data_IF_315425272291
#
_entry.id   IF_315425272291
#
_cell.length_a   1.000
_cell.length_b   1.000
_cell.length_c   1.000
_cell.angle_alpha   90.00
_cell.angle_beta   90.00
_cell.angle_gamma   90.00
#
_symmetry.space_group_name_H-M   'P 1'
#
loop_
_entity.id
_entity.type
_entity.pdbx_description
1 polymer ?
#
# COMPACT_ATOMS: atom_id res chain seq x y z
N UNK A 1 17.52 -9.53 1.27
CA UNK A 1 17.10 -8.04 0.52
C UNK A 1 18.60 -7.39 0.66
N UNK A 2 19.10 -6.94 -0.53
CA UNK A 2 20.42 -5.97 -0.60
C UNK A 2 19.24 -5.02 0.25
N UNK A 3 20.96 -4.46 1.25
CA UNK A 3 20.36 -3.23 1.59
C UNK A 3 21.49 -1.37 1.11
N UNK A 4 21.00 -0.29 0.73
CA UNK A 4 21.75 0.23 0.34
C UNK A 4 22.17 1.23 1.63
N UNK A 5 23.68 1.69 1.34
CA UNK A 5 24.24 2.20 2.73
C UNK A 5 23.49 3.69 2.71
N UNK A 6 23.05 3.44 4.00
CA UNK A 6 22.46 4.85 4.48
C UNK A 6 22.83 5.56 5.62
N UNK A 7 24.39 5.06 6.10
CA UNK A 7 25.13 5.69 6.95
C UNK A 7 26.12 6.57 6.38
N UNK A 8 26.16 7.45 5.10
CA UNK A 8 26.75 8.19 4.46
C UNK A 8 25.88 9.84 4.66
N UNK A 9 24.45 9.23 5.42
CA UNK A 9 23.49 10.18 5.52
C UNK A 9 23.74 10.29 7.17
N UNK A 10 24.11 12.20 7.03
CA UNK A 10 24.02 12.51 8.54
C UNK A 10 23.40 14.09 9.16
N UNK A 11 22.22 14.19 9.46
CA UNK A 11 21.52 13.06 9.99
C UNK A 11 20.52 11.96 9.24
N UNK A 12 20.29 11.07 9.81
CA UNK A 12 20.15 9.87 8.82
C UNK A 12 18.23 10.70 8.28
N UNK A 13 18.26 10.20 7.19
CA UNK A 13 16.94 10.71 6.41
C UNK A 13 15.65 10.10 6.96
N UNK A 14 14.96 11.05 6.45
CA UNK A 14 13.88 11.50 7.03
C UNK A 14 12.39 10.85 6.33
N UNK A 15 13.24 10.35 4.77
CA UNK A 15 11.74 9.88 3.61
C UNK A 15 13.36 9.28 2.07
N UNK A 16 12.40 8.38 1.37
CA UNK A 16 13.51 8.46 0.19
C UNK A 16 13.45 9.86 -0.51
N UNK A 17 12.34 10.50 -0.59
CA UNK A 17 12.46 11.81 -1.25
C UNK A 17 13.69 13.02 -0.59
N UNK A 18 14.13 12.79 0.33
CA UNK A 18 15.24 13.42 1.07
C UNK A 18 16.51 12.77 0.49
N UNK A 19 16.26 11.40 0.23
CA UNK A 19 17.45 10.68 -0.10
C UNK A 19 17.87 11.24 -1.73
N UNK A 20 16.60 11.30 -1.97
CA UNK A 20 16.95 11.41 -3.73
C UNK A 20 17.21 13.11 -3.98
N UNK A 21 16.76 14.08 -3.37
CA UNK A 21 17.66 15.32 -3.11
C UNK A 21 18.97 15.81 -2.77
N UNK A 22 19.31 14.40 -1.61
CA UNK A 22 20.99 14.67 -1.50
C UNK A 22 21.69 14.05 -2.48
N UNK A 23 21.46 13.01 -2.52
CA UNK A 23 22.05 11.83 -4.07
C UNK A 23 21.20 11.58 -5.17
N UNK A 24 20.83 12.43 -6.14
CA UNK A 24 20.01 12.22 -7.05
C UNK A 24 20.09 11.16 -7.91
N UNK A 25 21.53 10.23 -7.74
CA UNK A 25 22.22 9.26 -8.43
C UNK A 25 21.93 7.98 -7.51
N UNK A 26 20.89 7.86 -6.56
CA UNK A 26 20.75 6.79 -5.75
C UNK A 26 20.10 5.71 -6.50
N UNK A 27 20.31 4.50 -6.10
CA UNK A 27 19.85 3.22 -6.79
C UNK A 27 18.30 2.94 -6.26
N UNK A 28 17.03 2.62 -6.73
CA UNK A 28 15.96 1.63 -5.83
C UNK A 28 16.59 0.63 -5.14
N UNK A 29 16.36 0.52 -4.30
CA UNK A 29 15.95 -0.19 -2.94
C UNK A 29 15.89 -0.34 -1.42
N UNK A 30 16.38 -0.60 -0.56
CA UNK A 30 16.11 -0.86 0.64
C UNK A 30 16.77 0.45 1.11
N UNK A 31 16.46 1.15 2.32
CA UNK A 31 17.61 2.25 2.95
C UNK A 31 17.03 2.35 4.01
N UNK A 32 17.57 2.83 5.42
CA UNK A 32 17.77 3.27 6.92
C UNK A 32 17.16 4.74 6.35
N UNK A 33 15.52 4.74 7.19
CA UNK A 33 15.03 6.17 8.02
C UNK A 33 14.84 6.23 8.72
N UNK A 34 14.48 7.51 9.33
CA UNK A 34 14.62 7.75 10.46
C UNK A 34 13.06 8.22 10.83
N UNK A 35 12.27 7.68 11.73
CA UNK A 35 11.05 7.77 12.00
C UNK A 35 10.46 8.77 12.96
N UNK A 36 9.31 9.08 12.97
CA UNK A 36 8.93 10.73 13.97
C UNK A 36 8.78 10.01 15.84
N UNK A 37 9.55 9.06 15.57
CA UNK A 37 9.39 8.49 17.10
C UNK A 37 10.92 8.25 17.60
N UNK A 38 11.72 8.66 17.28
CA UNK A 38 13.14 9.30 17.25
C UNK A 38 13.89 7.79 16.90
N UNK A 39 13.21 6.21 16.24
CA UNK A 39 14.04 5.20 15.89
C UNK A 39 14.14 5.14 14.23
N UNK A 40 14.49 4.03 14.10
CA UNK A 40 14.88 3.46 12.53
C UNK A 40 14.58 2.61 11.87
N UNK A 41 14.28 2.77 10.64
CA UNK A 41 13.30 1.49 9.91
C UNK A 41 14.08 1.39 8.34
N UNK A 42 14.22 0.25 8.13
CA UNK A 42 14.55 -0.21 6.44
C UNK A 42 13.33 -0.12 5.68
N UNK A 43 12.82 0.82 4.82
CA UNK A 43 12.19 0.70 3.74
C UNK A 43 12.94 1.11 2.17
N UNK A 44 11.58 0.38 1.33
CA UNK A 44 12.26 0.42 0.15
C UNK A 44 12.11 1.77 -0.53
N UNK A 45 12.87 2.70 -0.87
CA UNK A 45 12.50 3.61 -1.79
C UNK A 45 12.83 2.74 -3.37
N UNK A 46 11.60 3.71 -3.92
CA UNK A 46 11.82 3.61 -6.00
C UNK A 46 12.49 4.96 -6.16
N UNK A 47 13.76 4.77 -6.52
CA UNK A 47 14.31 6.00 -6.92
C UNK A 47 14.21 6.66 -8.67
N UNK A 48 13.43 5.53 -9.32
CA UNK A 48 12.94 5.86 -10.51
C UNK A 48 11.48 6.39 -10.53
N UNK A 49 11.07 7.00 -11.97
CA UNK A 49 9.76 7.20 -12.50
C UNK A 49 8.75 6.20 -11.96
N UNK A 50 7.68 6.96 -11.36
CA UNK A 50 6.50 6.39 -11.16
C UNK A 50 5.32 7.37 -10.83
N UNK A 51 4.33 6.81 -11.47
CA UNK A 51 2.78 7.72 -11.67
C UNK A 51 3.34 8.65 -12.72
N UNK A 52 4.22 8.81 -13.76
CA UNK A 52 4.68 10.73 -13.84
C UNK A 52 5.34 10.97 -13.05
N UNK A 53 5.70 11.06 -11.79
CA UNK A 53 6.78 11.83 -11.08
C UNK A 53 8.21 10.60 -11.03
N UNK A 54 9.19 12.22 -10.84
CA UNK A 54 10.55 11.45 -10.50
C UNK A 54 10.73 10.30 -8.93
N UNK A 55 11.67 10.08 -9.30
CA UNK A 55 12.09 9.24 -7.79
C UNK A 55 11.55 9.86 -6.59
N UNK A 56 12.11 9.28 -5.27
CA UNK A 56 12.05 9.39 -4.32
C UNK A 56 10.87 9.02 -3.48
N UNK A 57 10.32 7.74 -3.64
CA UNK A 57 9.09 7.14 -3.37
C UNK A 57 9.37 6.40 -2.28
N UNK A 58 8.56 6.48 -0.96
CA UNK A 58 8.57 5.34 -0.17
C UNK A 58 7.82 4.30 -0.20
N UNK A 59 8.07 3.35 -0.55
CA UNK A 59 7.06 2.30 -0.16
C UNK A 59 6.14 1.51 0.90
N UNK A 60 5.40 1.95 0.83
CA UNK A 60 4.12 1.96 2.23
C UNK A 60 3.72 0.43 2.42
N UNK A 61 3.38 -0.38 1.24
CA UNK A 61 2.85 -1.67 1.55
C UNK A 61 3.24 -1.95 -0.18
N UNK A 62 3.19 -3.46 0.36
CA UNK A 62 3.52 -4.30 -0.99
C UNK A 62 2.94 -5.76 -0.86
N UNK A 63 1.62 -6.03 -1.59
CA UNK A 63 1.17 -7.61 -1.74
C UNK A 63 1.61 -7.91 -3.20
N UNK A 64 2.26 -8.98 -3.19
CA UNK A 64 2.48 -9.57 -4.33
C UNK A 64 2.01 -11.03 -4.65
N UNK A 65 1.09 -11.33 -4.95
CA UNK A 65 0.46 -12.74 -4.91
C UNK A 65 1.03 -13.69 -6.25
N UNK A 66 2.10 -12.94 -6.67
CA UNK A 66 2.51 -13.52 -7.80
C UNK A 66 3.60 -14.55 -7.52
N UNK A 67 4.49 -14.12 -6.28
CA UNK A 67 5.10 -14.47 -5.26
C UNK A 67 4.80 -15.77 -4.78
N UNK A 68 5.40 -16.99 -4.76
CA UNK A 68 4.53 -17.55 -4.63
C UNK A 68 5.04 -18.20 -2.36
N UNK A 69 5.84 -17.15 -2.32
CA UNK A 69 5.84 -17.06 -0.76
C UNK A 69 5.55 -16.13 0.04
N UNK A 70 4.59 -15.31 -0.65
CA UNK A 70 3.51 -14.57 -0.12
C UNK A 70 2.32 -14.85 0.50
N UNK A 71 1.93 -14.89 1.57
CA UNK A 71 0.54 -15.24 2.03
C UNK A 71 -0.36 -13.92 2.05
N UNK A 72 -1.61 -14.11 2.05
CA UNK A 72 -2.64 -12.92 2.61
C UNK A 72 -2.64 -12.45 3.82
N UNK A 73 -3.28 -11.74 4.00
CA UNK A 73 -2.63 -10.68 5.59
C UNK A 73 -3.62 -11.19 5.91
N UNK A 74 -3.48 -11.60 7.45
CA UNK A 74 -4.51 -12.16 8.15
C UNK A 74 -6.04 -12.07 8.27
N UNK A 75 -6.00 -11.04 8.22
CA UNK A 75 -7.88 -10.63 7.35
C UNK A 75 -8.41 -10.92 6.17
N UNK A 76 -7.56 -11.31 5.32
CA UNK A 76 -8.06 -12.08 3.78
C UNK A 76 -7.97 -13.40 3.70
N UNK A 77 -8.75 -13.92 2.87
CA UNK A 77 -9.06 -15.15 2.81
C UNK A 77 -8.17 -15.63 1.28
N UNK A 78 -7.44 -16.65 1.83
CA UNK A 78 -6.53 -16.86 0.26
C UNK A 78 -7.66 -17.37 -0.58
N UNK A 79 -7.33 -17.18 -1.97
CA UNK A 79 -7.85 -17.42 -3.38
C UNK A 79 -6.72 -18.23 -4.36
N UNK A 80 -6.86 -19.30 -4.96
CA UNK A 80 -6.16 -20.12 -5.52
C UNK A 80 -7.08 -21.15 -6.92
N UNK A 81 -6.56 -20.23 -8.11
CA UNK A 81 -7.77 -20.88 -9.07
C UNK A 81 -7.42 -20.91 -10.54
N UNK A 82 -7.16 -21.52 -11.00
CA UNK A 82 -6.30 -21.40 -12.40
C UNK A 82 -4.99 -21.19 -12.78
N UNK A 83 -4.52 -21.10 -11.62
CA UNK A 83 -2.83 -20.51 -11.44
C UNK A 83 -2.58 -19.81 -11.15
N UNK A 84 -3.46 -19.10 -10.78
CA UNK A 84 -4.06 -17.55 -10.09
C UNK A 84 -3.90 -17.45 -8.55
N UNK A 85 -3.50 -16.98 -7.81
CA UNK A 85 -3.33 -16.58 -6.62
C UNK A 85 -4.19 -15.50 -5.99
N UNK A 86 -4.58 -15.00 -5.50
CA UNK A 86 -5.17 -13.67 -4.92
C UNK A 86 -5.86 -13.96 -3.60
N UNK A 87 -5.92 -12.70 -2.61
CA UNK A 87 -6.00 -12.18 -1.69
C UNK A 87 -7.71 -11.78 -1.48
N UNK A 88 -8.41 -11.88 -1.04
CA UNK A 88 -10.15 -11.17 -1.30
C UNK A 88 -10.87 -11.56 0.11
N UNK A 89 -11.85 -10.62 0.30
CA UNK A 89 -12.99 -11.01 1.30
C UNK A 89 -13.30 -12.17 1.97
N UNK A 90 -13.37 -12.95 2.99
CA UNK A 90 -13.97 -13.93 3.42
C UNK A 90 -15.41 -14.06 2.39
N UNK A 91 -15.65 -15.75 2.37
CA UNK A 91 -17.05 -15.92 1.89
C UNK A 91 -17.99 -15.82 2.87
N UNK A 92 -18.96 -14.44 3.17
CA UNK A 92 -20.10 -13.99 3.92
C UNK A 92 -21.50 -14.41 3.12
N UNK A 93 -22.52 -14.73 4.00
CA UNK A 93 -23.68 -14.29 3.14
C UNK A 93 -24.23 -13.08 3.00
N UNK A 94 -23.64 -12.11 3.81
CA UNK A 94 -23.92 -10.70 3.76
C UNK A 94 -22.90 -10.18 3.16
N UNK A 95 -23.44 -8.57 2.94
CA UNK A 95 -22.60 -7.29 2.72
C UNK A 95 -21.69 -6.95 4.23
N UNK A 96 -20.55 -6.67 3.93
CA UNK A 96 -19.78 -6.69 5.01
C UNK A 96 -18.12 -6.64 4.70
N UNK A 97 -17.52 -4.89 5.41
CA UNK A 97 -16.15 -4.96 5.76
C UNK A 97 -15.34 -5.22 6.39
N UNK A 98 -15.46 -6.10 6.39
CA UNK A 98 -14.44 -7.29 7.56
C UNK A 98 -13.18 -7.18 7.37
N UNK A 99 -12.71 -7.43 6.04
CA UNK A 99 -11.38 -7.42 5.68
C UNK A 99 -11.01 -6.10 5.30
N UNK A 100 -10.13 -4.94 6.27
CA UNK A 100 -9.85 -4.14 6.02
C UNK A 100 -8.03 -4.25 6.67
N UNK A 101 -7.07 -4.11 5.83
CA UNK A 101 -5.34 -3.85 6.59
C UNK A 101 -5.35 -2.34 6.22
N UNK A 102 -4.98 -2.29 7.09
CA UNK A 102 -3.62 -0.41 7.95
C UNK A 102 -2.31 -0.24 7.52
N UNK A 103 -1.66 0.12 6.43
CA UNK A 103 -0.40 0.51 6.01
C UNK A 103 -0.30 1.99 6.56
N UNK A 104 0.54 1.50 7.99
CA UNK A 104 1.11 2.79 8.53
C UNK A 104 1.76 3.54 7.99
N UNK A 105 1.77 5.03 7.97
CA UNK A 105 2.91 5.80 7.13
C UNK A 105 4.30 5.93 7.73
N UNK A 106 3.95 5.71 9.87
CA UNK A 106 5.05 5.30 10.40
C UNK A 106 5.61 7.37 10.60
N UNK A 107 4.39 8.14 10.23
CA UNK A 107 4.88 9.83 11.07
C UNK A 107 5.29 10.11 9.64
N UNK A 108 5.81 9.36 8.28
CA UNK A 108 6.09 10.22 6.95
C UNK A 108 4.73 11.01 6.88
N UNK A 109 5.22 12.02 6.14
CA UNK A 109 3.90 12.93 5.44
C UNK A 109 4.36 12.60 4.17
N UNK A 110 2.95 12.89 3.65
CA UNK A 110 3.19 12.49 1.86
C UNK A 110 2.19 13.67 1.35
N UNK A 111 2.37 13.82 0.17
CA UNK A 111 1.55 14.74 -0.57
C UNK A 111 0.89 14.04 -1.36
N UNK A 112 1.44 12.88 -2.12
CA UNK A 112 0.74 12.17 -3.28
C UNK A 112 0.90 10.71 -3.12
N UNK A 113 -0.33 9.71 -3.35
CA UNK A 113 0.43 8.30 -3.53
C UNK A 113 0.01 8.06 -4.44
N UNK A 114 0.82 6.69 -5.19
CA UNK A 114 0.57 5.83 -6.26
C UNK A 114 1.12 4.54 -5.74
N UNK A 115 0.48 3.83 -6.38
CA UNK A 115 0.26 2.51 -6.64
C UNK A 115 -0.53 1.72 -7.77
N UNK A 116 -0.27 0.41 -7.36
CA UNK A 116 -1.17 -0.63 -8.68
C UNK A 116 -1.61 -1.78 -7.64
N UNK A 117 -3.34 -2.01 -8.02
CA UNK A 117 -4.04 -2.91 -7.89
C UNK A 117 -4.25 -3.48 -8.90
N UNK A 118 -4.15 -5.14 -8.92
CA UNK A 118 -4.71 -6.27 -9.78
C UNK A 118 -6.13 -6.95 -8.91
N UNK A 119 -6.76 -7.12 -9.41
CA UNK A 119 -8.05 -7.88 -8.83
C UNK A 119 -8.30 -8.64 -9.93
N UNK A 120 -9.17 -9.86 -8.75
CA UNK A 120 -9.82 -10.64 -10.14
C UNK A 120 -11.17 -10.90 -9.77
N UNK A 121 -11.87 -10.92 -11.12
CA UNK A 121 -13.28 -10.83 -10.50
C UNK A 121 -14.11 -12.13 -10.39
N UNK A 122 -14.85 -12.74 -9.43
CA UNK A 122 -14.83 -13.21 -8.61
C UNK A 122 -16.85 -13.67 -8.81
N UNK A 123 -17.39 -14.25 -9.53
CA UNK A 123 -19.28 -13.74 -9.50
C UNK A 123 -19.45 -12.55 -10.31
N UNK A 124 -20.47 -12.30 -9.53
CA UNK A 124 -21.11 -10.51 -10.17
C UNK A 124 -20.75 -9.85 -9.49
N UNK A 125 -20.25 -8.79 -9.47
CA UNK A 125 -19.83 -7.96 -8.61
C UNK A 125 -21.43 -6.58 -8.17
N UNK A 126 -21.44 -6.49 -7.46
CA UNK A 126 -22.55 -5.29 -6.60
C UNK A 126 -21.74 -3.95 -6.80
N UNK A 127 -22.05 -3.38 -7.55
CA UNK A 127 -21.57 -1.75 -7.50
C UNK A 127 -22.31 -1.23 -6.48
N UNK A 128 -22.39 0.29 -6.12
CA UNK A 128 -23.00 0.99 -4.77
C UNK A 128 -24.35 0.20 -5.40
N UNK A 129 -25.16 0.42 -4.25
CA UNK A 129 -26.58 0.61 -4.17
C UNK A 129 -27.04 1.50 -3.42
N UNK A 130 -27.85 2.15 -4.62
CA UNK A 130 -28.43 3.77 -4.46
C UNK A 130 -29.01 3.76 -3.00
N UNK A 131 -29.23 2.68 -1.88
CA UNK A 131 -30.28 2.69 -1.22
C UNK A 131 -30.17 3.19 0.21
N UNK A 132 -28.51 3.50 0.67
CA UNK A 132 -28.67 3.74 1.93
C UNK A 132 -26.96 3.94 2.02
N UNK A 133 -26.13 4.17 1.00
CA UNK A 133 -24.19 4.62 1.72
C UNK A 133 -24.58 6.18 1.39
N UNK A 134 -24.16 6.76 2.98
CA UNK A 134 -24.41 8.07 3.08
C UNK A 134 -22.56 8.19 3.59
N UNK A 135 -21.66 7.18 4.18
CA UNK A 135 -20.53 7.13 4.45
C UNK A 135 -19.78 5.79 3.94
N UNK A 136 -18.05 6.18 3.62
CA UNK A 136 -17.10 5.65 3.37
C UNK A 136 -16.85 4.49 4.53
N UNK A 137 -17.58 4.54 5.56
CA UNK A 137 -17.12 3.99 6.89
C UNK A 137 -18.15 2.46 6.92
N UNK A 138 -19.28 2.42 5.98
CA UNK A 138 -19.97 1.26 5.53
C UNK A 138 -19.69 0.41 4.68
N UNK A 139 -20.48 -0.79 4.22
CA UNK A 139 -20.07 -1.71 2.79
C UNK A 139 -20.46 -1.00 1.62
N UNK A 140 -19.58 -0.45 1.20
CA UNK A 140 -19.98 0.68 0.16
C UNK A 140 -19.92 0.16 -1.32
N UNK A 141 -18.77 -0.85 -1.45
CA UNK A 141 -18.45 -1.28 -3.04
C UNK A 141 -18.03 -2.94 -2.55
N UNK A 142 -18.44 -3.34 -4.08
CA UNK A 142 -18.23 -4.77 -3.97
C UNK A 142 -16.73 -4.93 -5.19
N UNK A 143 -15.37 -4.96 -4.38
CA UNK A 143 -14.54 -4.67 -4.91
C UNK A 143 -13.10 -4.04 -4.51
N UNK A 144 -12.08 -3.12 -4.64
CA UNK A 144 -10.97 -2.47 -3.59
C UNK A 144 -11.20 -1.15 -3.78
N UNK A 145 -11.21 -1.05 -2.27
CA UNK A 145 -11.29 0.31 -1.44
C UNK A 145 -9.67 0.88 -1.05
N UNK A 146 -9.12 2.19 -1.39
CA UNK A 146 -8.09 3.03 -0.77
C UNK A 146 -8.71 4.07 -0.13
N UNK A 147 -7.93 3.71 1.25
CA UNK A 147 -8.39 5.11 2.11
C UNK A 147 -7.70 5.68 2.67
N UNK A 148 -7.09 6.95 2.87
CA UNK A 148 -6.24 7.38 4.29
C UNK A 148 -6.56 8.61 5.29
N UNK A 149 -6.21 8.47 6.13
CA UNK A 149 -6.69 9.55 7.26
C UNK A 149 -7.50 8.80 8.26
N UNK A 150 -7.70 9.82 9.57
CA UNK A 150 -8.44 9.37 10.00
C UNK A 150 -9.13 11.21 10.87
N UNK A 151 -10.13 11.39 10.11
CA UNK A 151 -11.44 10.68 9.57
C UNK A 151 -10.98 10.36 8.19
N UNK A 152 -11.29 8.68 8.06
CA UNK A 152 -10.99 8.36 6.86
C UNK A 152 -11.86 9.32 5.25
N UNK A 153 -10.40 9.49 4.28
CA UNK A 153 -10.59 9.72 3.34
C UNK A 153 -10.50 8.53 2.11
N UNK A 154 -11.75 9.27 1.06
CA UNK A 154 -11.63 8.49 -0.09
C UNK A 154 -10.38 8.37 -0.96
N UNK A 155 -9.49 7.99 -0.80
CA UNK A 155 -8.58 7.73 -2.21
C UNK A 155 -8.64 6.96 -4.12
N UNK A 156 -8.86 6.08 -3.88
CA UNK A 156 -9.53 5.43 -5.14
C UNK A 156 -10.30 4.02 -4.51
N UNK A 157 -11.17 3.54 -5.45
CA UNK A 157 -11.86 2.39 -5.72
C UNK A 157 -11.89 1.90 -7.37
N UNK A 158 -12.06 0.46 -7.14
CA UNK A 158 -12.50 -0.36 -8.59
C UNK A 158 -13.34 -1.33 -8.64
#
# INVERSE_FOLDING_TARGET
MLQNDSSSFSPIPTSCQEIKNKQPNSPSGVYLLATSNNGTKHVYCNMEELCGSGGGWTRLANLDMSDATMDCLLEFELYQSGGVKACGRETSSGASCVSSVQFPSNGISYSQVCGRVVGYQRGTTDASNNNNINDINSYYIDGVSITHGSPRQHVWNS
#
